data_IF_232919145209
#
_entry.id   IF_232919145209
#
_cell.length_a   1.000
_cell.length_b   1.000
_cell.length_c   1.000
_cell.angle_alpha   90.00
_cell.angle_beta   90.00
_cell.angle_gamma   90.00
#
_symmetry.space_group_name_H-M   'P 1'
#
loop_
_entity.id
_entity.type
_entity.pdbx_description
1 polymer ?
#
# COMPACT_ATOMS: atom_id res chain seq x y z
N UNK A 1 -3.72 -12.10 22.94
CA UNK A 1 -3.09 -11.11 23.47
C UNK A 1 -3.09 -9.60 22.44
N UNK A 2 -2.87 -8.40 23.20
CA UNK A 2 -3.25 -7.02 22.01
C UNK A 2 -1.74 -6.79 22.10
N UNK A 3 -1.78 -5.87 21.18
CA UNK A 3 0.12 -5.18 20.96
C UNK A 3 -0.38 -3.72 20.21
N UNK A 4 0.22 -2.87 19.85
CA UNK A 4 0.41 -1.71 18.94
C UNK A 4 1.09 -2.02 18.18
N UNK A 5 0.52 -1.59 16.55
CA UNK A 5 0.79 -1.87 15.71
C UNK A 5 1.40 -0.33 14.80
N UNK A 6 2.06 -0.73 13.81
CA UNK A 6 2.66 0.50 13.14
C UNK A 6 1.25 0.52 12.14
N UNK A 7 0.87 -0.51 11.24
CA UNK A 7 -0.10 -0.14 10.00
C UNK A 7 -0.74 -1.66 10.53
N UNK A 8 -2.25 -1.75 10.09
CA UNK A 8 -2.80 -2.80 9.83
C UNK A 8 -3.88 -3.07 8.80
N UNK A 9 -3.89 -4.01 8.08
CA UNK A 9 -4.27 -4.14 6.76
C UNK A 9 -6.08 -4.13 6.85
N UNK A 10 -6.65 -3.45 5.46
CA UNK A 10 -7.70 -3.60 5.70
C UNK A 10 -8.56 -4.43 5.53
N UNK A 11 -8.17 -5.80 5.38
CA UNK A 11 -9.25 -6.91 5.21
C UNK A 11 -9.10 -7.45 6.33
N UNK A 12 -8.78 -7.41 7.29
CA UNK A 12 -8.70 -7.65 8.47
C UNK A 12 -8.92 -6.24 9.91
N UNK A 13 -9.40 -5.36 9.33
CA UNK A 13 -9.15 -4.05 10.30
C UNK A 13 -10.72 -4.15 10.83
N UNK A 14 -10.80 -3.75 12.03
CA UNK A 14 -12.01 -3.39 12.58
C UNK A 14 -11.93 -1.77 12.79
N UNK A 15 -12.51 -0.84 12.94
CA UNK A 15 -13.15 0.78 12.47
C UNK A 15 -13.86 1.19 13.68
N UNK A 16 -13.50 1.86 15.06
CA UNK A 16 -14.81 2.71 15.62
C UNK A 16 -15.38 3.43 15.02
N UNK A 17 -16.76 3.08 14.79
CA UNK A 17 -17.20 4.33 14.17
C UNK A 17 -17.43 5.67 14.24
N UNK A 18 -17.44 5.62 15.77
CA UNK A 18 -17.08 7.45 16.58
C UNK A 18 -15.53 7.81 16.41
N UNK A 19 -14.92 7.40 15.81
CA UNK A 19 -13.47 7.90 15.13
C UNK A 19 -13.60 8.81 14.13
N UNK A 20 -14.23 7.66 12.72
CA UNK A 20 -14.44 7.67 12.05
C UNK A 20 -15.15 10.02 11.29
N UNK A 21 -15.60 9.86 12.42
CA UNK A 21 -15.51 11.62 12.37
C UNK A 21 -14.47 12.55 12.37
N UNK A 22 -13.33 12.09 13.73
CA UNK A 22 -12.05 12.60 13.99
C UNK A 22 -11.73 12.69 12.84
N UNK A 23 -10.76 11.09 12.54
CA UNK A 23 -9.88 10.68 11.96
C UNK A 23 -10.00 10.61 9.91
N UNK A 24 -11.58 10.96 9.81
CA UNK A 24 -12.08 10.98 8.43
C UNK A 24 -11.85 9.35 7.55
N UNK A 25 -13.27 8.92 6.69
CA UNK A 25 -13.18 7.90 6.14
C UNK A 25 -12.02 7.61 4.91
N UNK A 26 -11.25 6.16 4.61
CA UNK A 26 -10.46 5.65 3.97
C UNK A 26 -10.83 6.53 2.46
N UNK A 27 -9.64 6.36 1.99
CA UNK A 27 -9.77 7.78 0.67
C UNK A 27 -9.83 6.66 -0.33
N UNK A 28 -11.49 6.70 -0.63
CA UNK A 28 -11.91 5.95 -1.84
C UNK A 28 -11.02 6.09 -3.54
N UNK A 29 -10.81 7.15 -3.37
CA UNK A 29 -9.81 8.22 -5.00
C UNK A 29 -8.63 7.35 -4.61
N UNK A 30 -8.12 6.26 -3.36
CA UNK A 30 -7.14 5.36 -3.90
C UNK A 30 -7.27 4.44 -4.83
N UNK A 31 -7.93 3.56 -4.49
CA UNK A 31 -8.92 2.85 -5.04
C UNK A 31 -8.29 1.24 -4.46
N UNK A 32 -7.09 0.91 -4.74
CA UNK A 32 -6.39 -0.13 -4.16
C UNK A 32 -4.97 0.30 -3.85
N UNK A 33 -4.23 -0.22 -2.84
CA UNK A 33 -2.86 0.05 -2.57
C UNK A 33 -2.89 0.94 -1.78
N UNK A 34 -1.68 1.17 -0.67
CA UNK A 34 -1.29 2.34 0.02
C UNK A 34 -2.75 2.57 1.21
N UNK A 35 -3.91 2.38 0.99
CA UNK A 35 -5.40 3.30 1.53
C UNK A 35 -5.19 2.72 2.87
N UNK A 36 -4.50 1.48 3.47
CA UNK A 36 -4.75 0.83 4.59
C UNK A 36 -3.30 1.78 5.44
N UNK A 37 -2.11 2.09 4.60
CA UNK A 37 -1.30 3.04 5.08
C UNK A 37 -1.40 4.34 5.66
N UNK A 38 -2.18 4.79 4.53
CA UNK A 38 -2.39 6.27 4.41
C UNK A 38 -3.06 6.52 5.43
N UNK A 39 -4.63 5.46 6.09
CA UNK A 39 -4.97 5.89 6.85
C UNK A 39 -5.05 5.45 8.13
N UNK A 40 -4.02 4.30 8.74
CA UNK A 40 -3.28 4.33 9.88
C UNK A 40 -2.37 5.84 10.34
N UNK A 41 -1.74 5.91 9.12
CA UNK A 41 -0.31 7.03 9.31
C UNK A 41 -1.61 8.22 9.55
N UNK A 42 -2.40 8.48 8.68
CA UNK A 42 -3.56 9.80 9.34
C UNK A 42 -3.79 9.37 10.88
N UNK A 43 -4.52 8.34 11.30
CA UNK A 43 -4.96 8.05 12.44
C UNK A 43 -3.98 8.57 13.62
N UNK A 44 -2.57 8.11 13.40
CA UNK A 44 -1.47 8.19 14.86
C UNK A 44 -0.97 9.64 14.54
N UNK A 45 -1.24 10.10 13.58
CA UNK A 45 -1.32 11.83 13.61
C UNK A 45 -2.09 12.54 14.39
N UNK A 46 -3.63 11.59 14.80
CA UNK A 46 -4.24 12.32 15.27
C UNK A 46 -4.30 11.77 16.96
N UNK A 47 -3.09 11.20 17.28
CA UNK A 47 -3.28 10.68 18.66
C UNK A 47 -3.98 9.16 18.54
N UNK A 48 -4.39 8.50 18.04
CA UNK A 48 -5.14 7.09 18.00
C UNK A 48 -3.85 5.99 17.82
N UNK A 49 -4.09 5.28 18.37
CA UNK A 49 -3.20 3.78 18.85
C UNK A 49 -3.92 2.37 17.56
N UNK A 50 -3.04 2.06 17.07
CA UNK A 50 -3.55 0.80 16.28
C UNK A 50 -3.57 -0.27 16.85
N UNK A 51 -4.39 -1.37 17.10
CA UNK A 51 -3.94 -2.05 17.97
C UNK A 51 -4.49 -3.28 17.10
N UNK A 52 -3.34 -4.45 17.60
CA UNK A 52 -3.51 -5.72 16.40
C UNK A 52 -3.70 -7.36 17.84
N UNK A 53 -4.29 -8.50 17.32
CA UNK A 53 -4.21 -9.51 18.21
C UNK A 53 -4.04 -10.47 17.46
N UNK A 54 -3.22 -11.30 18.32
CA UNK A 54 -2.88 -12.72 17.49
C UNK A 54 -4.45 -14.06 18.08
N UNK A 55 -5.37 -13.45 18.40
CA UNK A 55 -6.18 -14.39 18.88
C UNK A 55 -7.52 -14.30 17.47
N UNK A 56 -7.35 -13.82 16.55
CA UNK A 56 -8.37 -13.72 15.47
C UNK A 56 -7.47 -14.21 14.06
N UNK A 57 -8.26 -15.23 13.29
CA UNK A 57 -7.11 -16.10 12.32
C UNK A 57 -8.26 -15.40 10.88
N UNK A 58 -7.27 -14.79 9.93
CA UNK A 58 -7.84 -14.11 9.09
C UNK A 58 -7.28 -15.12 7.26
N UNK A 59 -8.01 -16.15 6.71
CA UNK A 59 -7.44 -16.81 6.07
C UNK A 59 -7.70 -15.93 4.78
N UNK A 60 -6.75 -15.54 3.92
CA UNK A 60 -6.17 -14.30 2.56
C UNK A 60 -5.44 -14.52 2.15
N UNK A 61 -5.74 -14.64 0.84
CA UNK A 61 -4.64 -15.38 -0.49
C UNK A 61 -4.61 -14.11 -0.72
N UNK A 62 -3.10 -13.51 -1.02
CA UNK A 62 -2.70 -11.97 -1.61
C UNK A 62 -1.98 -12.51 -2.93
N UNK A 63 -2.71 -11.69 -3.78
CA UNK A 63 -1.83 -11.76 -5.56
C UNK A 63 -3.33 -12.77 -6.06
N UNK A 64 -2.71 -12.57 -7.35
CA UNK A 64 -3.63 -13.45 -8.40
C UNK A 64 -2.97 -14.68 -8.52
N UNK A 65 -4.22 -16.03 -8.88
CA UNK A 65 -3.23 -17.03 -8.96
C UNK A 65 -2.40 -17.38 -10.39
N UNK A 66 -1.08 -17.99 -10.26
CA UNK A 66 -0.44 -17.55 -11.44
C UNK A 66 0.27 -19.14 -11.96
N UNK A 67 0.08 -19.99 -12.92
CA UNK A 67 1.15 -20.88 -13.20
C UNK A 67 2.39 -21.28 -12.50
N UNK A 68 2.77 -19.32 -12.33
CA UNK A 68 4.37 -19.58 -12.15
C UNK A 68 4.36 -20.25 -10.78
N UNK A 69 5.75 -21.28 -10.30
CA UNK A 69 5.70 -21.86 -8.91
C UNK A 69 6.06 -20.84 -8.13
N UNK A 70 6.34 -19.83 -8.45
CA UNK A 70 7.47 -18.86 -7.40
C UNK A 70 5.66 -18.08 -6.63
N UNK A 71 5.02 -18.17 -7.63
CA UNK A 71 3.37 -17.16 -6.79
C UNK A 71 2.56 -18.30 -6.45
N UNK A 72 3.04 -19.27 -6.56
CA UNK A 72 1.67 -20.69 -5.68
C UNK A 72 2.89 -20.77 -4.70
N UNK A 73 3.90 -20.90 -4.67
CA UNK A 73 4.65 -21.15 -3.55
C UNK A 73 4.50 -19.98 -2.39
N UNK A 74 3.78 -18.74 -3.37
CA UNK A 74 3.44 -17.24 -2.07
C UNK A 74 4.80 -16.36 -1.97
N UNK A 75 6.09 -16.76 -2.41
CA UNK A 75 7.28 -16.08 -2.94
C UNK A 75 7.05 -14.86 -3.37
N UNK A 76 6.08 -14.41 -4.72
CA UNK A 76 6.35 -13.54 -5.63
C UNK A 76 4.69 -13.48 -6.08
N UNK A 77 3.89 -11.93 -5.55
CA UNK A 77 3.27 -11.73 -6.01
C UNK A 77 2.87 -11.13 -6.92
N UNK A 78 2.54 -11.75 -8.36
CA UNK A 78 2.07 -11.77 -9.63
C UNK A 78 0.72 -10.37 -9.63
N UNK A 79 1.03 -9.41 -9.52
CA UNK A 79 -0.30 -8.43 -10.25
C UNK A 79 -0.22 -7.82 -11.81
N UNK A 80 -1.34 -7.74 -11.72
CA UNK A 80 -1.48 -6.68 -13.46
C UNK A 80 -0.70 -5.99 -13.47
N UNK A 81 0.17 -5.46 -14.88
CA UNK A 81 1.11 -4.20 -14.70
C UNK A 81 -0.03 -2.54 -14.50
N UNK A 82 -1.25 -2.94 -14.54
CA UNK A 82 -2.49 -2.22 -14.43
C UNK A 82 -2.08 -1.98 -13.18
N UNK A 83 -1.64 -2.29 -12.19
CA UNK A 83 -1.90 -2.55 -10.43
C UNK A 83 -0.59 -1.50 -10.35
N UNK A 84 0.54 -1.10 -10.69
CA UNK A 84 1.68 -0.96 -10.74
C UNK A 84 1.52 1.02 -11.17
N UNK A 85 0.16 1.22 -11.55
CA UNK A 85 -0.22 2.53 -12.15
C UNK A 85 -0.95 3.17 -10.21
N UNK A 86 -1.64 2.51 -9.87
CA UNK A 86 -2.46 2.24 -8.49
C UNK A 86 -1.10 2.66 -7.81
N UNK A 87 -0.31 1.93 -7.59
CA UNK A 87 0.89 1.14 -6.65
C UNK A 87 1.79 2.55 -6.54
N UNK A 88 2.46 3.24 -7.51
CA UNK A 88 3.08 4.24 -7.73
C UNK A 88 2.32 5.17 -7.61
N UNK A 89 1.03 5.92 -7.86
CA UNK A 89 0.63 7.15 -8.04
C UNK A 89 -0.02 7.25 -6.40
N UNK A 90 -0.17 6.15 -4.89
CA UNK A 90 -0.86 6.05 -4.47
C UNK A 90 0.51 6.05 -3.38
N UNK A 91 1.42 6.03 -3.69
CA UNK A 91 2.72 5.83 -3.03
C UNK A 91 3.43 7.19 -3.14
N UNK A 92 3.40 8.05 -4.11
CA UNK A 92 3.77 8.96 -4.47
C UNK A 92 3.25 10.50 -3.52
N UNK A 93 2.14 9.84 -3.48
CA UNK A 93 1.21 10.74 -2.77
C UNK A 93 0.97 10.90 -1.64
N UNK A 94 1.52 9.70 -1.01
CA UNK A 94 1.42 9.58 0.46
C UNK A 94 2.73 9.86 1.06
N UNK A 95 3.91 10.03 -0.12
CA UNK A 95 5.09 10.34 0.81
C UNK A 95 5.07 12.07 0.93
N UNK A 96 4.33 13.00 0.21
CA UNK A 96 4.24 14.09 -0.02
C UNK A 96 2.93 14.61 1.27
N UNK A 97 2.25 13.45 2.22
CA UNK A 97 1.49 13.63 3.22
C UNK A 97 2.25 14.12 4.33
N UNK A 98 1.84 15.18 5.21
CA UNK A 98 2.55 15.77 6.42
C UNK A 98 2.30 14.55 7.59
N UNK A 99 1.46 13.63 7.32
CA UNK A 99 1.35 12.81 8.27
C UNK A 99 1.92 11.38 7.97
N UNK A 100 2.70 10.88 7.21
CA UNK A 100 3.42 10.01 6.65
C UNK A 100 5.10 9.86 7.67
N UNK A 101 5.14 8.93 8.32
CA UNK A 101 6.56 8.99 8.71
C UNK A 101 7.62 8.84 8.20
N UNK A 102 8.55 9.95 8.10
CA UNK A 102 9.75 10.31 7.34
C UNK A 102 11.05 8.65 7.29
N UNK A 103 10.66 7.85 8.33
CA UNK A 103 11.39 6.37 8.62
C UNK A 103 10.91 5.87 7.52
N UNK A 104 9.64 5.64 7.08
CA UNK A 104 8.70 4.88 6.19
C UNK A 104 9.14 5.48 4.92
N UNK A 105 9.35 6.90 4.62
CA UNK A 105 9.18 7.58 3.54
C UNK A 105 10.59 6.87 2.58
N UNK A 106 11.36 6.91 3.47
CA UNK A 106 13.09 6.92 3.11
C UNK A 106 12.95 5.49 2.65
N UNK A 107 12.56 4.40 3.48
CA UNK A 107 12.56 2.76 2.95
C UNK A 107 11.82 2.43 1.93
N UNK A 108 10.81 3.20 1.87
CA UNK A 108 9.85 2.74 1.09
C UNK A 108 10.00 3.37 -0.04
N UNK A 109 10.63 4.60 -0.60
CA UNK A 109 11.43 5.15 -1.56
C UNK A 109 12.98 3.94 -2.16
N UNK A 110 13.41 4.21 -1.25
CA UNK A 110 14.70 2.88 -1.56
C UNK A 110 13.99 2.09 -2.12
N UNK A 111 13.09 0.81 -1.29
CA UNK A 111 13.14 -0.16 -2.14
C UNK A 111 12.30 -0.17 -2.91
N UNK A 112 11.43 1.22 -3.70
CA UNK A 112 10.19 1.33 -4.88
C UNK A 112 11.71 1.37 -6.03
N UNK A 113 12.39 2.36 -5.94
CA UNK A 113 13.57 2.50 -6.52
C UNK A 113 14.25 1.38 -6.88
N UNK A 114 14.77 0.33 -6.18
CA UNK A 114 15.18 -1.33 -6.64
C UNK A 114 14.08 -2.13 -6.88
N UNK A 115 12.92 -2.02 -6.83
CA UNK A 115 11.77 -2.57 -7.16
C UNK A 115 11.66 -2.15 -8.86
N UNK A 116 11.48 -0.78 -9.24
CA UNK A 116 11.39 -0.13 -10.39
C UNK A 116 12.58 -0.57 -11.39
N UNK A 117 13.83 -0.53 -11.26
CA UNK A 117 14.93 -0.50 -11.89
C UNK A 117 15.08 -2.49 -11.90
N UNK A 118 14.30 -3.27 -11.36
CA UNK A 118 14.42 -5.04 -11.31
C UNK A 118 13.43 -5.08 -12.38
N UNK A 119 12.47 -4.30 -12.42
CA UNK A 119 11.40 -4.90 -13.43
C UNK A 119 11.46 -4.24 -14.83
N UNK A 120 12.53 -2.88 -15.08
CA UNK A 120 12.59 -2.62 -16.14
C UNK A 120 13.90 -3.60 -16.84
N UNK A 121 14.76 -3.83 -16.27
CA UNK A 121 15.79 -5.11 -16.69
C UNK A 121 14.85 -6.40 -17.23
N UNK A 122 14.61 -7.02 -15.68
CA UNK A 122 14.09 -8.61 -16.11
C UNK A 122 12.34 -8.52 -16.62
N UNK A 123 11.37 -8.19 -16.32
CA UNK A 123 9.96 -8.03 -17.12
C UNK A 123 10.09 -7.73 -19.40
N UNK A 124 9.58 -9.00 -19.75
CA UNK A 124 9.24 -8.20 -21.10
C UNK A 124 8.53 -7.65 -21.31
N UNK A 125 7.70 -7.11 -20.33
CA UNK A 125 6.51 -6.32 -20.44
C UNK A 125 6.90 -4.66 -19.64
N UNK A 126 8.37 -4.68 -19.65
CA UNK A 126 9.06 -3.20 -19.35
C UNK A 126 8.48 -2.32 -19.25
N UNK A 127 7.68 -1.95 -21.06
CA UNK A 127 7.00 -0.67 -21.57
C UNK A 127 5.99 -0.26 -20.70
N UNK A 128 4.98 -1.20 -20.42
CA UNK A 128 4.02 -1.48 -19.46
C UNK A 128 4.24 -0.83 -18.28
N UNK A 129 5.45 -1.60 -17.68
CA UNK A 129 5.36 -0.86 -16.17
C UNK A 129 6.00 0.42 -16.06
N UNK A 130 6.94 1.12 -17.07
CA UNK A 130 7.58 2.19 -17.32
C UNK A 130 6.49 3.20 -17.33
N UNK A 131 5.57 3.14 -18.49
CA UNK A 131 3.82 3.84 -18.43
C UNK A 131 3.11 4.03 -17.58
N UNK A 132 2.79 2.81 -17.28
CA UNK A 132 2.19 3.22 -15.74
C UNK A 132 2.83 3.21 -14.52
N UNK A 133 3.83 3.44 -14.48
CA UNK A 133 4.68 3.71 -12.95
C UNK A 133 4.93 5.45 -13.37
N UNK A 134 5.31 5.88 -14.38
CA UNK A 134 5.12 7.15 -15.07
C UNK A 134 4.21 7.79 -14.56
N UNK A 135 3.04 7.66 -15.47
CA UNK A 135 1.36 7.83 -15.05
C UNK A 135 1.04 8.15 -14.07
N UNK A 136 1.41 7.35 -13.10
CA UNK A 136 0.70 7.06 -11.80
C UNK A 136 1.94 8.25 -10.92
N UNK A 137 3.02 8.53 -11.30
CA UNK A 137 4.04 9.30 -10.44
C UNK A 137 3.07 11.07 -11.08
N UNK A 138 2.80 11.02 -12.30
CA UNK A 138 2.27 12.28 -12.86
C UNK A 138 1.11 12.78 -11.92
N UNK A 139 0.27 11.53 -11.97
CA UNK A 139 -1.50 11.81 -11.37
C UNK A 139 -1.38 11.40 -10.05
N UNK A 140 -0.01 11.43 -9.34
CA UNK A 140 -0.07 11.36 -7.97
C UNK A 140 -0.63 13.16 -7.30
N UNK A 141 -0.48 14.24 -8.39
CA UNK A 141 -1.30 15.18 -7.63
C UNK A 141 -2.65 15.76 -7.69
N UNK A 142 -2.85 14.81 -8.01
CA UNK A 142 -4.53 15.36 -8.29
C UNK A 142 -5.44 14.44 -7.10
N UNK A 143 -4.60 13.54 -6.31
CA UNK A 143 -5.03 12.86 -5.03
C UNK A 143 -5.51 14.11 -4.09
N UNK A 144 -6.34 14.30 -3.44
CA UNK A 144 -6.77 15.14 -2.71
C UNK A 144 -6.64 14.36 -1.07
#
# INVERSE_FOLDING_TARGET
MHFVADFLITSGTLLIAKHIGTIGSMKENYFIDNIDLEWCFRAKSKGFDLIGTNEALLYHAIGERSPDPLVRAGIIAQHNPARTYYSSRNRVHLYGAAYSPIGWKLRDIVRFFIKVVWLLISSDDRKKYWQNIRSGIKDAKSLS
#
